data_IF_464064548906
#
_entry.id   IF_464064548906
#
_cell.length_a   1.000
_cell.length_b   1.000
_cell.length_c   1.000
_cell.angle_alpha   90.00
_cell.angle_beta   90.00
_cell.angle_gamma   90.00
#
_symmetry.space_group_name_H-M   'P 1'
#
loop_
_entity.id
_entity.type
_entity.pdbx_description
1 polymer ?
#
# COMPACT_ATOMS: atom_id res chain seq x y z
N UNK A 1 31.19 73.95 20.07
CA UNK A 1 31.38 73.09 20.03
C UNK A 1 30.57 71.34 19.44
N UNK A 2 30.71 71.50 18.41
CA UNK A 2 30.22 70.49 17.37
C UNK A 2 29.39 69.27 17.37
N UNK A 3 28.06 68.61 17.92
CA UNK A 3 27.91 67.49 18.34
C UNK A 3 27.62 66.48 17.07
N UNK A 4 28.39 65.37 16.47
CA UNK A 4 28.45 64.79 15.15
C UNK A 4 26.85 63.86 15.73
N UNK A 5 25.60 64.09 15.07
CA UNK A 5 24.74 62.43 14.85
C UNK A 5 25.48 61.65 14.02
N UNK A 6 25.93 60.50 14.00
CA UNK A 6 25.56 59.34 13.24
C UNK A 6 24.76 58.38 13.28
N UNK A 7 24.27 58.57 12.43
CA UNK A 7 22.97 57.80 12.02
C UNK A 7 23.17 56.52 11.59
N UNK A 8 23.42 55.12 12.13
CA UNK A 8 23.20 53.48 11.78
C UNK A 8 22.33 53.58 10.90
N UNK A 9 22.47 53.23 9.75
CA UNK A 9 21.52 52.55 8.74
C UNK A 9 21.61 51.23 8.89
N UNK A 10 20.59 50.54 9.41
CA UNK A 10 20.54 49.04 9.75
C UNK A 10 19.59 48.49 8.55
N UNK A 11 20.59 47.53 7.92
CA UNK A 11 20.45 47.24 6.62
C UNK A 11 18.88 45.66 7.07
N UNK A 12 18.11 45.29 6.97
CA UNK A 12 17.33 44.58 6.84
C UNK A 12 17.41 43.49 5.52
N UNK A 13 18.14 42.05 5.49
CA UNK A 13 18.32 41.63 4.44
C UNK A 13 17.19 40.63 4.62
N UNK A 14 16.30 40.67 3.88
CA UNK A 14 15.02 39.92 3.57
C UNK A 14 15.64 38.94 3.20
N UNK A 15 15.64 37.52 3.76
CA UNK A 15 16.26 36.15 3.05
C UNK A 15 14.85 35.82 2.64
N UNK A 16 14.55 36.01 0.85
CA UNK A 16 13.75 35.39 0.30
C UNK A 16 14.27 33.89 0.62
N UNK A 17 12.96 33.19 0.93
CA UNK A 17 13.08 31.63 0.94
C UNK A 17 12.26 30.97 -0.27
N UNK A 18 13.12 31.15 -0.91
CA UNK A 18 12.53 30.41 -2.47
C UNK A 18 12.16 28.86 -2.11
N UNK A 19 10.50 28.66 -1.96
CA UNK A 19 9.85 27.72 -1.56
C UNK A 19 10.83 26.61 -3.04
N UNK A 20 10.76 25.80 -2.83
CA UNK A 20 11.22 24.75 -4.24
C UNK A 20 10.00 24.13 -4.73
N UNK A 21 9.50 24.04 -5.85
CA UNK A 21 8.04 22.84 -5.95
C UNK A 21 8.59 21.20 -5.38
N UNK A 22 7.97 21.33 -5.03
CA UNK A 22 7.89 19.41 -4.55
C UNK A 22 7.86 19.04 -6.55
N UNK A 23 8.95 18.14 -6.66
CA UNK A 23 9.15 17.67 -8.08
C UNK A 23 8.03 16.31 -7.87
N UNK A 24 6.82 16.60 -8.22
CA UNK A 24 5.84 15.31 -8.48
C UNK A 24 6.76 14.32 -9.26
N UNK A 25 7.36 13.38 -8.96
CA UNK A 25 7.84 12.05 -8.99
C UNK A 25 6.95 12.10 -10.49
N UNK A 26 7.39 12.10 -11.76
CA UNK A 26 6.55 11.87 -13.13
C UNK A 26 6.59 10.22 -13.19
N UNK A 27 5.61 9.37 -12.99
CA UNK A 27 5.58 7.69 -13.30
C UNK A 27 5.69 8.12 -14.93
N UNK A 28 6.05 7.17 -15.55
CA UNK A 28 5.66 7.48 -16.86
C UNK A 28 4.50 6.96 -17.67
N UNK A 29 4.44 8.34 -18.43
CA UNK A 29 2.67 7.90 -18.64
C UNK A 29 2.30 6.22 -19.40
N UNK A 30 2.88 5.94 -19.52
CA UNK A 30 2.97 4.38 -20.68
C UNK A 30 2.98 3.33 -19.66
N UNK A 31 3.76 3.64 -18.70
CA UNK A 31 3.32 2.36 -17.60
C UNK A 31 2.65 2.58 -16.78
N UNK A 32 2.17 3.62 -16.55
CA UNK A 32 0.64 4.08 -15.62
C UNK A 32 -0.72 3.43 -16.26
N UNK A 33 -0.52 4.03 -17.76
CA UNK A 33 -1.77 3.57 -18.35
C UNK A 33 -1.95 2.16 -18.64
N UNK A 34 -0.70 1.15 -18.52
CA UNK A 34 -0.47 -0.65 -19.11
C UNK A 34 -0.91 -0.69 -17.53
N UNK A 35 -1.02 -0.56 -16.61
CA UNK A 35 -1.23 -0.66 -15.61
C UNK A 35 -2.88 -0.69 -15.16
N UNK A 36 -3.25 0.68 -15.21
CA UNK A 36 -5.01 1.17 -15.23
C UNK A 36 -5.89 0.09 -16.00
N UNK A 37 -4.83 -0.49 -17.71
CA UNK A 37 -5.72 -1.07 -18.42
C UNK A 37 -5.93 -2.71 -17.95
N UNK A 38 -5.03 -2.86 -16.78
CA UNK A 38 -4.79 -4.57 -16.63
C UNK A 38 -5.33 -4.49 -15.50
N UNK A 39 -5.03 -3.66 -14.60
CA UNK A 39 -5.78 -3.46 -12.89
C UNK A 39 -7.12 -2.79 -12.73
N UNK A 40 -7.11 -2.16 -13.73
CA UNK A 40 -8.19 -1.18 -13.62
C UNK A 40 -9.71 -1.74 -13.46
N UNK A 41 -10.91 -1.69 -13.30
CA UNK A 41 -12.13 -1.61 -13.05
C UNK A 41 -12.67 -3.19 -12.56
N UNK A 42 -11.67 -3.32 -11.65
CA UNK A 42 -12.05 -4.23 -10.82
C UNK A 42 -12.75 -3.67 -9.63
N UNK A 43 -14.14 -4.03 -9.46
CA UNK A 43 -14.71 -3.16 -7.93
C UNK A 43 -14.74 -4.35 -7.04
N UNK A 44 -14.18 -4.41 -5.71
CA UNK A 44 -14.28 -4.99 -5.15
C UNK A 44 -15.02 -4.40 -3.76
N UNK A 45 -15.53 -5.10 -2.46
CA UNK A 45 -15.61 -4.42 -1.17
C UNK A 45 -14.86 -4.28 -0.31
N UNK A 46 -14.47 -3.35 0.42
CA UNK A 46 -14.12 -2.80 1.62
C UNK A 46 -14.56 -4.23 2.95
N UNK A 47 -13.66 -3.76 3.99
CA UNK A 47 -14.48 -4.02 5.05
C UNK A 47 -15.65 -3.49 5.55
N UNK A 48 -16.08 -2.09 5.10
CA UNK A 48 -17.42 -1.27 5.22
C UNK A 48 -18.39 -1.37 4.55
N UNK A 49 -17.75 -2.24 3.45
CA UNK A 49 -18.96 -2.68 2.77
C UNK A 49 -18.84 -1.32 1.37
N UNK A 50 -17.77 -0.39 1.60
CA UNK A 50 -17.94 0.13 0.44
C UNK A 50 -17.60 -0.03 -0.79
N UNK A 51 -17.70 -0.15 -2.13
CA UNK A 51 -16.94 -0.24 -3.49
C UNK A 51 -15.60 0.46 -3.45
N UNK A 52 -15.18 -0.36 -4.04
CA UNK A 52 -13.50 0.22 -4.30
C UNK A 52 -13.18 -0.51 -5.64
N UNK A 53 -12.40 0.22 -6.30
CA UNK A 53 -11.90 0.32 -7.51
C UNK A 53 -10.25 -0.08 -7.32
N UNK A 54 -9.51 -1.43 -6.99
CA UNK A 54 -8.12 -1.80 -6.74
C UNK A 54 -7.15 -0.80 -7.67
N UNK A 55 -7.49 -0.85 -8.28
CA UNK A 55 -6.07 0.37 -9.02
C UNK A 55 -6.59 1.94 -8.98
N UNK A 56 -7.57 2.65 -9.04
CA UNK A 56 -7.97 3.86 -9.07
C UNK A 56 -7.81 4.42 -7.38
N UNK A 57 -8.33 3.28 -6.59
CA UNK A 57 -8.49 3.39 -4.81
C UNK A 57 -7.30 3.15 -4.21
N UNK A 58 -6.02 2.13 -4.62
CA UNK A 58 -5.61 1.73 -3.71
C UNK A 58 -3.89 1.33 -4.70
N UNK A 59 -4.03 1.44 -5.46
CA UNK A 59 -2.53 1.09 -6.26
C UNK A 59 -2.17 2.18 -6.60
N UNK A 60 -2.86 3.04 -7.53
CA UNK A 60 -2.59 4.53 -8.47
C UNK A 60 -1.45 5.18 -7.90
N UNK A 61 -0.28 5.40 -7.64
CA UNK A 61 0.64 6.50 -7.94
C UNK A 61 1.58 5.75 -6.71
N UNK A 62 0.98 4.82 -6.09
CA UNK A 62 1.28 4.45 -4.55
C UNK A 62 2.63 3.34 -4.55
N UNK A 63 2.84 3.26 -3.78
CA UNK A 63 3.57 1.55 -3.30
C UNK A 63 2.36 1.03 -2.43
N UNK A 64 2.27 -0.38 -2.71
CA UNK A 64 1.41 -1.33 -2.98
C UNK A 64 1.84 -2.65 -1.88
N UNK A 65 1.51 -3.32 -1.21
CA UNK A 65 1.54 -4.78 -0.29
C UNK A 65 0.58 -5.28 -0.82
N UNK A 66 0.58 -6.57 -1.33
CA UNK A 66 -1.07 -7.44 -1.87
C UNK A 66 -0.34 -8.74 -1.11
N UNK A 67 -1.79 -8.85 -0.64
CA UNK A 67 -1.51 -10.50 0.25
C UNK A 67 -2.55 -10.86 0.56
N UNK A 68 -2.85 -12.18 0.42
CA UNK A 68 -4.03 -13.44 -0.06
C UNK A 68 -4.34 -14.09 1.83
N UNK A 69 -5.49 -13.88 2.35
CA UNK A 69 -5.94 -14.47 3.23
C UNK A 69 -7.28 -15.34 3.35
N UNK A 70 -8.18 -15.84 4.59
CA UNK A 70 -9.29 -15.64 4.62
C UNK A 70 -9.38 -15.85 6.38
N UNK A 71 -10.68 -14.93 6.88
CA UNK A 71 -10.73 -14.69 8.10
C UNK A 71 -10.81 -16.26 8.75
N UNK A 72 -11.60 -17.07 8.67
CA UNK A 72 -11.02 -18.34 9.13
C UNK A 72 -10.37 -19.21 9.12
N UNK A 73 -8.89 -18.87 8.26
CA UNK A 73 -7.61 -19.77 8.32
C UNK A 73 -6.86 -19.53 10.21
N UNK A 74 -7.45 -20.80 10.25
CA UNK A 74 -6.35 -21.03 11.94
C UNK A 74 -5.04 -20.72 11.85
N UNK A 75 -4.41 -21.58 11.84
CA UNK A 75 -3.11 -21.39 12.20
C UNK A 75 -1.84 -20.83 11.38
N UNK A 76 -2.38 -21.09 9.69
CA UNK A 76 -1.45 -20.70 9.19
C UNK A 76 -1.23 -19.66 8.62
N UNK A 77 -1.95 -18.46 8.77
CA UNK A 77 -2.48 -17.12 8.66
C UNK A 77 -1.53 -15.96 9.37
N UNK A 78 -1.03 -16.73 10.92
CA UNK A 78 -0.82 -15.59 11.81
C UNK A 78 0.40 -15.26 11.53
N UNK A 79 1.72 -16.04 10.96
CA UNK A 79 2.83 -15.66 10.42
C UNK A 79 2.97 -14.34 9.61
N UNK A 80 2.41 -14.28 8.33
CA UNK A 80 1.54 -13.38 7.60
C UNK A 80 1.56 -12.35 8.35
N UNK A 81 0.25 -12.05 8.71
CA UNK A 81 -0.11 -11.42 9.22
C UNK A 81 0.60 -10.52 10.16
N UNK A 82 1.19 -11.44 11.52
CA UNK A 82 2.10 -11.00 11.86
C UNK A 82 3.88 -9.96 11.51
N UNK A 83 4.14 -10.29 10.16
CA UNK A 83 4.81 -9.49 9.48
C UNK A 83 4.39 -8.33 8.80
N UNK A 84 2.99 -8.30 8.17
CA UNK A 84 2.23 -7.26 7.74
C UNK A 84 2.16 -6.43 9.05
N UNK A 85 1.58 -6.60 10.29
CA UNK A 85 1.68 -5.90 11.51
C UNK A 85 2.75 -4.81 11.58
N UNK A 86 4.16 -6.08 11.39
CA UNK A 86 5.52 -4.94 11.79
C UNK A 86 5.62 -4.31 10.37
N UNK A 87 5.24 -4.08 9.25
CA UNK A 87 5.07 -3.63 8.15
C UNK A 87 4.43 -2.26 8.60
N UNK A 88 3.63 -2.55 9.14
CA UNK A 88 2.14 -1.43 9.39
C UNK A 88 3.21 -0.34 10.58
N UNK A 89 3.61 -1.04 11.39
CA UNK A 89 4.74 -0.47 12.47
C UNK A 89 5.44 0.32 11.67
N UNK A 90 6.41 0.07 10.67
CA UNK A 90 7.65 0.29 10.19
C UNK A 90 7.25 1.45 9.44
N UNK A 91 5.84 1.67 8.97
CA UNK A 91 5.82 2.73 8.04
C UNK A 91 5.28 4.11 8.92
N UNK A 92 4.67 3.20 9.98
CA UNK A 92 3.89 4.66 10.83
C UNK A 92 3.10 5.53 9.85
N UNK A 93 3.38 6.83 9.49
CA UNK A 93 3.13 7.87 9.16
C UNK A 93 2.48 7.62 7.41
N UNK A 94 3.31 6.98 6.80
CA UNK A 94 3.85 6.78 5.30
C UNK A 94 2.49 5.69 5.14
N UNK A 95 2.05 4.99 6.08
CA UNK A 95 0.66 4.19 5.90
C UNK A 95 -0.01 4.69 5.25
N UNK A 96 -1.06 4.29 4.58
CA UNK A 96 -2.12 5.36 3.33
C UNK A 96 -1.79 6.19 2.66
N UNK A 97 -0.81 7.07 2.95
CA UNK A 97 -0.73 8.07 1.59
C UNK A 97 0.40 7.47 0.75
N UNK A 98 1.65 7.04 0.96
CA UNK A 98 2.51 6.39 0.25
C UNK A 98 2.48 4.66 0.07
N UNK A 99 2.48 4.29 0.80
CA UNK A 99 2.34 2.90 1.01
C UNK A 99 0.91 2.02 1.33
N UNK A 100 0.20 1.20 0.15
CA UNK A 100 -1.12 0.59 0.93
C UNK A 100 -0.73 -0.89 1.65
N UNK A 101 -1.64 -1.86 2.34
CA UNK A 101 -1.49 -2.69 2.54
C UNK A 101 -3.05 -3.31 2.13
N UNK A 102 -2.90 -4.42 1.29
CA UNK A 102 -4.25 -5.08 0.52
C UNK A 102 -4.03 -6.42 0.55
N UNK A 103 -5.03 -6.40 1.89
CA UNK A 103 -5.36 -8.09 1.83
C UNK A 103 -6.81 -8.54 1.17
N UNK A 104 -6.79 -9.28 0.25
CA UNK A 104 -7.83 -9.86 -0.44
C UNK A 104 -8.04 -11.36 -0.28
N UNK A 105 -9.83 -11.73 0.14
CA UNK A 105 -10.20 -13.01 0.91
C UNK A 105 -9.78 -13.91 -0.58
N UNK A 106 -9.35 -15.16 -0.27
CA UNK A 106 -9.16 -16.09 -1.14
C UNK A 106 -11.00 -17.16 -0.78
N UNK A 107 -11.69 -16.72 0.28
CA UNK A 107 -12.91 -17.41 0.33
C UNK A 107 -14.29 -16.00 0.74
N UNK A 108 -14.40 -15.61 -0.76
CA UNK A 108 -15.55 -14.04 -0.67
C UNK A 108 -16.68 -14.60 -0.16
N UNK A 109 -17.12 -16.54 0.19
CA UNK A 109 -18.30 -16.75 0.44
C UNK A 109 -18.65 -16.69 1.50
N UNK A 110 -17.53 -16.72 2.40
CA UNK A 110 -17.57 -16.60 3.91
C UNK A 110 -17.28 -15.37 4.82
N UNK A 111 -16.20 -14.66 3.33
CA UNK A 111 -15.72 -13.49 4.18
C UNK A 111 -16.52 -12.74 3.70
N UNK A 112 -17.19 -11.84 4.31
CA UNK A 112 -18.36 -10.98 4.15
C UNK A 112 -17.01 -9.55 4.40
N UNK A 113 -17.79 -8.16 4.05
CA UNK A 113 -17.93 -7.00 4.49
C UNK A 113 -17.80 -7.32 6.18
N UNK A 114 -19.13 -7.64 6.90
CA UNK A 114 -18.81 -7.52 8.69
C UNK A 114 -18.04 -8.36 9.00
N UNK A 115 -17.93 -9.69 8.61
CA UNK A 115 -16.36 -10.40 8.75
C UNK A 115 -15.15 -9.67 8.72
N UNK A 116 -14.71 -9.56 7.51
CA UNK A 116 -13.39 -8.68 7.32
C UNK A 116 -13.15 -7.29 8.20
N UNK A 117 -14.36 -6.70 8.60
CA UNK A 117 -14.26 -5.98 9.59
C UNK A 117 -13.80 -6.17 10.98
N UNK A 118 -14.30 -7.01 11.37
CA UNK A 118 -13.98 -8.07 12.60
C UNK A 118 -12.93 -8.56 12.53
N UNK A 119 -12.15 -9.10 11.26
CA UNK A 119 -10.65 -9.60 11.58
C UNK A 119 -9.65 -8.44 11.35
N UNK A 120 -10.30 -7.63 10.43
CA UNK A 120 -9.43 -6.16 10.80
C UNK A 120 -8.78 -5.41 11.56
N UNK A 121 -10.20 -5.39 12.41
CA UNK A 121 -9.60 -5.07 14.34
C UNK A 121 -9.11 -6.09 15.70
N UNK A 122 -9.26 -7.36 14.75
CA UNK A 122 -8.30 -8.49 15.76
C UNK A 122 -7.37 -8.05 15.49
N UNK A 123 -6.72 -8.28 14.14
CA UNK A 123 -5.22 -8.03 14.08
C UNK A 123 -4.66 -6.96 13.75
N UNK A 124 -5.48 -5.46 14.27
CA UNK A 124 -5.03 -4.17 14.92
C UNK A 124 -4.74 -3.34 13.63
N UNK A 125 -5.27 -3.82 12.33
CA UNK A 125 -5.14 -2.88 11.28
C UNK A 125 -5.59 -1.74 11.46
N UNK A 126 -4.64 -0.69 10.59
CA UNK A 126 -4.61 0.85 10.82
C UNK A 126 -5.64 1.37 9.26
N UNK A 127 -5.69 2.68 9.93
CA UNK A 127 -5.98 3.51 8.54
C UNK A 127 -5.45 3.58 6.99
N UNK A 128 -5.08 2.16 6.13
CA UNK A 128 -4.33 2.38 5.02
C UNK A 128 -3.62 1.05 4.87
N UNK A 129 -4.14 -0.05 5.89
CA UNK A 129 -4.27 -1.59 5.36
C UNK A 129 -6.02 -1.74 5.23
N UNK A 130 -6.58 -2.51 3.92
CA UNK A 130 -7.77 -2.50 3.59
C UNK A 130 -8.10 -3.88 3.30
N UNK A 131 -8.95 -4.37 3.61
CA UNK A 131 -9.20 -6.00 3.64
C UNK A 131 -9.94 -5.60 2.65
N UNK A 132 -10.10 -6.67 1.57
CA UNK A 132 -11.24 -6.81 0.32
C UNK A 132 -11.59 -8.15 -0.10
N UNK A 133 -13.62 -7.90 -0.26
CA UNK A 133 -14.06 -9.10 -0.33
C UNK A 133 -14.57 -9.17 -1.86
N UNK A 134 -15.95 -9.51 -2.23
CA UNK A 134 -17.10 -9.21 -3.24
C UNK A 134 -17.48 -10.47 -3.91
N UNK A 135 -17.67 -10.29 -5.04
CA UNK A 135 -18.59 -12.03 -5.53
C UNK A 135 -17.23 -12.53 -5.87
N UNK A 136 -18.10 -13.58 -6.25
CA UNK A 136 -16.28 -14.75 -6.41
C UNK A 136 -16.28 -14.34 -7.67
N UNK A 137 -16.36 -14.47 -8.61
CA UNK A 137 -16.24 -13.82 -9.91
C UNK A 137 -15.02 -12.29 -9.94
N UNK A 138 -15.51 -11.35 -8.93
CA UNK A 138 -14.55 -10.41 -9.19
C UNK A 138 -13.27 -10.30 -8.16
N UNK A 139 -13.44 -11.23 -7.31
CA UNK A 139 -12.08 -11.40 -6.07
C UNK A 139 -11.68 -12.58 -7.29
N UNK A 140 -11.68 -13.52 -7.70
CA UNK A 140 -11.10 -14.01 -8.84
C UNK A 140 -10.23 -14.08 -9.57
N UNK A 141 -10.91 -12.53 -10.30
CA UNK A 141 -10.60 -11.90 -11.41
C UNK A 141 -9.44 -11.20 -11.22
N UNK A 142 -9.52 -10.62 -9.61
CA UNK A 142 -8.86 -9.79 -8.93
C UNK A 142 -7.02 -10.02 -8.83
N UNK A 143 -7.68 -11.77 -7.92
CA UNK A 143 -6.44 -12.36 -7.48
C UNK A 143 -5.56 -12.73 -9.06
N UNK A 144 -6.35 -13.11 -10.57
CA UNK A 144 -5.81 -13.75 -11.49
C UNK A 144 -4.90 -12.60 -11.79
N UNK A 145 -5.56 -11.21 -11.83
CA UNK A 145 -4.46 -10.09 -12.77
C UNK A 145 -3.32 -9.84 -11.44
N UNK A 146 -3.21 -10.09 -10.11
CA UNK A 146 -2.50 -9.83 -9.54
C UNK A 146 -1.30 -10.96 -9.24
N UNK A 147 -1.62 -12.13 -9.65
CA UNK A 147 -1.21 -13.35 -9.93
C UNK A 147 -1.26 -13.82 -8.29
N UNK A 148 -1.66 -13.82 -8.01
CA UNK A 148 -2.29 -14.88 -6.37
C UNK A 148 -3.17 -15.64 -6.48
N UNK A 149 -3.90 -16.02 -7.54
CA UNK A 149 -5.29 -16.76 -7.92
C UNK A 149 -4.71 -18.39 -7.43
N UNK A 150 -5.79 -19.34 -6.70
CA UNK A 150 -6.01 -20.38 -6.56
C UNK A 150 -6.71 -20.95 -6.56
N UNK A 151 -7.37 -22.24 -7.13
CA UNK A 151 -8.72 -23.14 -7.33
C UNK A 151 -9.14 -23.75 -6.09
N UNK A 152 -8.49 -23.58 -4.83
CA UNK A 152 -8.96 -24.04 -3.15
C UNK A 152 -8.05 -22.93 -2.10
N UNK A 153 -9.80 -22.27 -1.85
CA UNK A 153 -8.40 -21.42 -0.52
C UNK A 153 -7.66 -22.08 0.07
N UNK A 154 -7.81 -23.62 0.99
CA UNK A 154 -6.85 -24.13 1.45
C UNK A 154 -5.50 -24.25 0.66
N UNK A 155 -5.45 -24.06 -0.31
CA UNK A 155 -4.33 -24.22 -1.08
C UNK A 155 -3.57 -22.87 -1.39
N UNK A 156 -3.42 -21.50 -0.68
CA UNK A 156 -3.73 -20.21 -0.99
C UNK A 156 -1.65 -20.34 -0.49
N UNK A 157 -0.99 -19.68 -1.24
CA UNK A 157 0.56 -19.45 -0.95
C UNK A 157 0.13 -18.54 0.06
N UNK A 158 1.33 -18.42 0.68
CA UNK A 158 1.76 -16.89 1.74
C UNK A 158 2.45 -16.24 0.92
N UNK A 159 2.05 -15.67 -0.92
CA UNK A 159 2.99 -15.22 -1.16
C UNK A 159 2.51 -13.22 -0.69
N UNK A 160 3.20 -12.68 -0.71
CA UNK A 160 2.91 -10.77 -0.98
C UNK A 160 3.23 -10.62 -2.43
N UNK A 161 2.92 -9.65 -3.18
CA UNK A 161 3.26 -8.81 -3.92
C UNK A 161 3.56 -7.67 -4.00
N UNK A 162 4.80 -7.19 -3.61
CA UNK A 162 4.86 -5.86 -3.58
C UNK A 162 5.17 -5.17 -4.78
N UNK A 163 4.80 -4.02 -4.87
CA UNK A 163 4.39 -2.96 -6.13
C UNK A 163 4.94 -1.39 -5.66
N UNK A 164 5.57 -0.57 -6.71
CA UNK A 164 6.24 0.40 -6.59
C UNK A 164 5.56 1.14 -8.35
N UNK A 165 4.05 1.66 -8.18
CA UNK A 165 3.75 2.18 -9.06
C UNK A 165 4.58 3.24 -9.92
N UNK A 166 5.14 4.24 -8.87
CA UNK A 166 6.15 5.04 -9.51
C UNK A 166 7.43 4.92 -10.75
N UNK A 167 7.82 3.69 -9.96
CA UNK A 167 9.22 3.48 -11.00
C UNK A 167 8.65 2.30 -11.39
N UNK A 168 7.67 1.13 -11.00
CA UNK A 168 7.50 -0.19 -12.03
C UNK A 168 8.17 -1.01 -11.61
N UNK A 169 8.71 -0.94 -10.24
CA UNK A 169 9.47 -2.07 -9.65
C UNK A 169 8.58 -2.97 -8.90
N UNK A 170 8.08 -4.11 -9.14
CA UNK A 170 7.47 -5.64 -8.56
C UNK A 170 8.23 -6.57 -8.11
N UNK A 171 7.96 -6.82 -7.14
CA UNK A 171 8.40 -8.36 -6.43
C UNK A 171 7.39 -9.45 -5.63
N UNK A 172 7.43 -10.39 -5.82
CA UNK A 172 7.19 -11.31 -5.27
C UNK A 172 7.90 -11.45 -3.93
N UNK A 173 7.49 -12.16 -2.68
CA UNK A 173 8.46 -12.59 -1.26
C UNK A 173 7.20 -13.76 -1.05
N UNK A 174 7.57 -14.78 -0.33
CA UNK A 174 7.24 -15.66 0.90
C UNK A 174 6.57 -15.37 1.97
N UNK A 175 5.76 -15.30 2.62
CA UNK A 175 5.42 -14.90 4.21
C UNK A 175 6.13 -15.42 4.99
N UNK A 176 6.24 -16.91 4.60
CA UNK A 176 7.14 -17.76 5.54
C UNK A 176 9.06 -17.38 5.34
N UNK A 177 8.58 -16.27 4.85
CA UNK A 177 10.76 -15.90 4.98
C UNK A 177 10.40 -15.50 6.61
N UNK A 178 12.10 -15.24 6.98
CA UNK A 178 12.25 -14.26 8.16
C UNK A 178 11.38 -12.95 8.28
N UNK A 179 10.59 -12.35 9.10
CA UNK A 179 10.25 -11.18 9.47
C UNK A 179 10.59 -9.91 8.67
N UNK A 180 11.51 -9.96 9.42
CA UNK A 180 12.50 -8.94 8.91
C UNK A 180 13.47 -8.54 7.71
N UNK A 181 13.23 -10.17 6.85
CA UNK A 181 13.98 -10.11 5.37
C UNK A 181 12.81 -9.27 4.73
N UNK A 182 11.14 -9.80 4.86
CA UNK A 182 10.28 -9.69 4.34
C UNK A 182 10.51 -7.71 4.55
N UNK A 183 10.10 -7.27 6.02
CA UNK A 183 10.29 -5.76 5.85
C UNK A 183 11.25 -5.06 5.41
N UNK A 184 12.21 -5.52 5.11
CA UNK A 184 13.23 -5.05 4.54
C UNK A 184 13.07 -5.16 2.84
N UNK A 185 12.75 -6.01 2.29
CA UNK A 185 12.37 -6.02 1.11
C UNK A 185 10.97 -5.23 0.66
N UNK A 186 10.39 -5.27 1.11
CA UNK A 186 8.63 -3.75 1.45
C UNK A 186 9.20 -2.01 1.13
N UNK A 187 10.02 -2.23 2.28
CA UNK A 187 10.86 -0.93 2.49
C UNK A 187 11.49 -0.56 1.13
N UNK A 188 12.43 -1.38 0.68
CA UNK A 188 13.19 -0.65 0.01
C UNK A 188 12.35 -0.95 -1.87
N UNK A 189 11.33 -1.78 -1.65
CA UNK A 189 10.46 -1.44 -3.01
C UNK A 189 9.70 -0.36 -3.08
N UNK A 190 9.28 0.19 -1.45
CA UNK A 190 8.36 1.37 -1.42
C UNK A 190 9.56 2.59 -1.63
N UNK A 191 10.97 2.59 -0.91
CA UNK A 191 12.43 3.67 -0.88
C UNK A 191 12.54 3.85 -2.57
N UNK A 192 12.16 2.65 -3.57
CA UNK A 192 12.81 2.87 -4.76
C UNK A 192 12.49 4.12 -5.68
N UNK A 193 13.38 4.77 -6.21
CA UNK A 193 13.64 5.94 -6.48
C UNK A 193 13.33 5.81 -8.26
N UNK A 194 13.91 4.17 -8.84
CA UNK A 194 13.90 3.79 -10.18
C UNK A 194 15.54 4.50 -10.88
N UNK A 195 16.36 4.56 -10.39
CA UNK A 195 17.79 4.60 -10.62
C UNK A 195 17.79 3.26 -11.33
#
# INVERSE_FOLDING_TARGET
MKAINLLRAGMLAAMLVSALPAMADNVPAANAKGAEKYLGGLSLLDQNGKPVDLYRDLIAGRSVVIHTFFAGCGDSCPAAMATLKAVQERLGKRLGPEVRLVSITVDPFHDTPAALKEYAARVGAQPGWTFLTGSEQQVSEALRRVGLFVNDPGAHMDIMVVGNMRTGLWKKVHGTAASATVVKLIMGVADDTGH
#
